data_IF_591546884195
#
_entry.id   IF_591546884195
#
_cell.length_a   1.000
_cell.length_b   1.000
_cell.length_c   1.000
_cell.angle_alpha   90.00
_cell.angle_beta   90.00
_cell.angle_gamma   90.00
#
_symmetry.space_group_name_H-M   'P 1'
#
loop_
_entity.id
_entity.type
_entity.pdbx_description
1 polymer ?
#
# COMPACT_ATOMS: atom_id res chain seq x y z
N UNK A 1 -63.96 -9.43 -24.06
CA UNK A 1 -62.75 -9.74 -24.45
C UNK A 1 -61.77 -8.47 -25.22
N UNK A 2 -62.59 -7.22 -25.89
CA UNK A 2 -61.97 -6.42 -26.40
C UNK A 2 -61.27 -5.25 -25.49
N UNK A 3 -61.65 -5.28 -24.64
CA UNK A 3 -61.47 -4.36 -22.88
C UNK A 3 -60.34 -4.56 -22.57
N UNK A 4 -60.02 -6.40 -22.61
CA UNK A 4 -59.11 -6.98 -21.70
C UNK A 4 -58.23 -7.34 -22.60
N UNK A 5 -58.02 -7.42 -23.93
CA UNK A 5 -56.90 -7.54 -24.74
C UNK A 5 -56.10 -5.53 -25.19
N UNK A 6 -57.40 -4.70 -24.85
CA UNK A 6 -57.04 -3.62 -24.49
C UNK A 6 -55.93 -2.83 -23.37
N UNK A 7 -56.43 -3.60 -22.74
CA UNK A 7 -55.86 -3.11 -21.21
C UNK A 7 -54.30 -3.78 -21.31
N UNK A 8 -54.04 -5.40 -21.55
CA UNK A 8 -53.22 -5.87 -21.95
C UNK A 8 -51.76 -5.17 -22.76
N UNK A 9 -52.84 -5.04 -23.95
CA UNK A 9 -51.99 -3.83 -25.13
C UNK A 9 -51.38 -2.72 -24.39
N UNK A 10 -52.00 -1.88 -23.72
CA UNK A 10 -51.97 -1.04 -22.98
C UNK A 10 -50.49 -0.87 -21.90
N UNK A 11 -50.47 -2.26 -21.13
CA UNK A 11 -49.67 -2.95 -19.89
C UNK A 11 -48.05 -3.33 -20.91
N UNK A 12 -48.12 -4.32 -22.31
CA UNK A 12 -47.38 -4.55 -22.75
C UNK A 12 -46.67 -3.08 -24.03
N UNK A 13 -47.28 -2.34 -23.76
CA UNK A 13 -46.72 -0.77 -24.34
C UNK A 13 -46.04 0.23 -23.20
N UNK A 14 -46.24 -0.38 -22.07
CA UNK A 14 -46.02 0.36 -20.90
C UNK A 14 -44.79 -0.58 -20.74
N UNK A 15 -44.19 -1.71 -20.68
CA UNK A 15 -43.06 -2.62 -21.22
C UNK A 15 -42.09 -1.73 -22.20
N UNK A 16 -42.30 -0.93 -22.77
CA UNK A 16 -41.43 -0.02 -23.16
C UNK A 16 -39.97 0.07 -22.90
N UNK A 17 -39.22 -0.86 -23.16
CA UNK A 17 -37.67 -0.99 -22.07
C UNK A 17 -36.61 0.32 -21.97
N UNK A 18 -37.25 1.01 -20.89
CA UNK A 18 -36.11 1.96 -20.78
C UNK A 18 -34.95 1.00 -19.86
N UNK A 19 -33.99 0.53 -19.90
CA UNK A 19 -33.05 -0.19 -20.01
C UNK A 19 -32.17 1.11 -19.70
N UNK A 20 -31.16 1.62 -18.26
CA UNK A 20 -30.41 2.59 -18.16
C UNK A 20 -29.79 2.04 -18.93
N UNK A 21 -29.10 3.64 -19.94
CA UNK A 21 -28.04 4.09 -20.65
C UNK A 21 -26.74 4.12 -19.67
N UNK A 22 -25.65 3.50 -20.71
CA UNK A 22 -24.16 3.86 -19.95
C UNK A 22 -24.57 5.64 -19.22
N UNK A 23 -24.86 6.46 -19.94
CA UNK A 23 -24.89 7.54 -19.18
C UNK A 23 -25.68 8.13 -17.64
N UNK A 24 -26.83 7.11 -17.57
CA UNK A 24 -27.64 7.21 -16.48
C UNK A 24 -27.44 6.33 -15.27
N UNK A 25 -26.33 5.32 -16.05
CA UNK A 25 -25.60 4.76 -14.84
C UNK A 25 -24.68 5.42 -14.28
N UNK A 26 -23.64 6.29 -14.80
CA UNK A 26 -22.71 7.01 -14.75
C UNK A 26 -22.85 8.48 -13.73
N UNK A 27 -24.03 9.11 -14.05
CA UNK A 27 -24.91 9.93 -13.62
C UNK A 27 -25.46 9.81 -12.15
N UNK A 28 -25.90 8.57 -11.67
CA UNK A 28 -26.33 8.07 -10.38
C UNK A 28 -25.23 7.35 -9.84
N UNK A 29 -24.13 6.85 -10.26
CA UNK A 29 -23.27 6.37 -9.43
C UNK A 29 -21.71 6.68 -9.57
N UNK A 30 -21.41 7.82 -10.23
CA UNK A 30 -20.05 8.76 -9.88
C UNK A 30 -20.14 9.51 -8.51
N UNK A 31 -21.20 10.18 -8.08
CA UNK A 31 -20.86 10.44 -7.04
C UNK A 31 -20.63 9.74 -5.73
N UNK A 32 -20.89 8.91 -5.99
CA UNK A 32 -20.04 7.25 -4.57
C UNK A 32 -18.96 7.18 -4.94
N UNK A 33 -18.44 7.62 -6.13
CA UNK A 33 -16.87 7.09 -6.03
C UNK A 33 -15.95 8.66 -5.94
N UNK A 34 -14.98 8.08 -5.15
CA UNK A 34 -14.07 8.84 -4.53
C UNK A 34 -12.33 8.35 -4.87
N UNK A 35 -11.97 9.35 -5.00
CA UNK A 35 -10.22 9.38 -5.26
C UNK A 35 -9.55 9.32 -4.30
N UNK A 36 -8.60 8.33 -4.26
CA UNK A 36 -8.02 8.20 -2.56
C UNK A 36 -6.69 8.35 -2.76
N UNK A 37 -5.96 9.41 -2.09
CA UNK A 37 -4.99 9.46 -1.24
C UNK A 37 -4.08 8.85 -0.11
N UNK A 38 -3.42 8.13 -0.33
CA UNK A 38 -2.37 7.56 0.64
C UNK A 38 -0.99 8.00 1.01
N UNK A 39 -0.35 8.41 2.00
CA UNK A 39 0.52 8.85 2.31
C UNK A 39 1.39 8.06 3.27
N UNK A 40 2.43 6.79 2.89
CA UNK A 40 2.65 6.26 3.69
C UNK A 40 4.62 5.94 3.70
N UNK A 41 4.61 5.31 5.32
CA UNK A 41 6.27 4.86 5.14
C UNK A 41 6.54 3.43 6.28
N UNK A 42 7.15 2.89 6.44
CA UNK A 42 7.05 1.91 6.96
C UNK A 42 8.33 1.82 8.54
N UNK A 43 7.59 1.43 9.57
CA UNK A 43 8.08 1.42 10.64
C UNK A 43 8.86 -0.10 10.94
N UNK A 44 10.01 -0.22 11.16
CA UNK A 44 10.50 -1.56 11.63
C UNK A 44 11.08 -1.56 12.90
N UNK A 45 10.13 -2.09 13.93
CA UNK A 45 10.85 -1.89 15.26
C UNK A 45 11.47 -2.70 15.95
N UNK A 46 12.53 -2.78 16.05
CA UNK A 46 13.87 -4.13 16.41
C UNK A 46 13.44 -4.63 17.99
N UNK A 47 14.49 -5.67 18.11
CA UNK A 47 14.09 -5.75 19.53
C UNK A 47 14.77 -5.24 20.62
N UNK A 48 15.70 -4.25 20.44
CA UNK A 48 16.35 -3.64 21.80
C UNK A 48 14.88 -2.45 21.75
N UNK A 49 14.28 -2.31 21.28
CA UNK A 49 12.68 -1.31 21.25
C UNK A 49 13.07 -0.27 19.85
N UNK A 50 14.27 -0.14 19.60
CA UNK A 50 14.24 0.72 18.54
C UNK A 50 13.65 0.89 17.17
N UNK A 51 13.07 1.81 16.70
CA UNK A 51 12.65 2.42 15.39
C UNK A 51 13.13 2.75 14.11
N UNK A 52 12.96 2.12 13.37
CA UNK A 52 13.60 2.17 11.83
C UNK A 52 12.78 2.70 10.82
N UNK A 53 12.85 3.91 10.17
CA UNK A 53 11.84 4.43 9.73
C UNK A 53 12.17 4.54 7.98
N UNK A 54 11.62 3.84 7.15
CA UNK A 54 11.96 3.39 5.52
C UNK A 54 10.50 4.23 4.47
N UNK A 55 10.98 4.22 2.98
CA UNK A 55 9.62 4.18 2.48
C UNK A 55 9.67 3.03 1.05
N UNK A 56 10.55 2.31 1.39
CA UNK A 56 10.48 0.49 0.63
C UNK A 56 11.88 0.12 0.35
N UNK A 57 11.99 -0.47 -0.60
CA UNK A 57 13.32 -1.23 -1.01
C UNK A 57 13.95 -0.52 -2.38
N UNK A 58 14.88 -0.30 -2.18
CA UNK A 58 15.75 0.16 -4.17
C UNK A 58 15.93 -1.27 -4.92
N UNK A 59 16.43 -1.16 -6.00
CA UNK A 59 16.52 -1.65 -6.84
C UNK A 59 17.89 -3.02 -6.84
N UNK A 60 18.52 -2.26 -5.63
CA UNK A 60 19.61 -3.14 -5.32
C UNK A 60 19.38 -3.92 -3.64
N UNK A 61 18.10 -3.68 -3.46
CA UNK A 61 17.73 -4.38 -2.27
C UNK A 61 18.02 -3.59 -1.02
N UNK A 62 18.52 -2.46 -1.20
CA UNK A 62 19.01 -1.60 0.23
C UNK A 62 17.61 -1.07 0.38
N UNK A 63 17.10 -0.60 2.05
CA UNK A 63 15.76 0.30 2.56
C UNK A 63 16.22 1.73 2.13
N UNK A 64 15.38 2.21 1.30
CA UNK A 64 15.05 3.26 0.31
C UNK A 64 14.40 4.72 1.59
N UNK A 65 15.29 6.02 1.74
CA UNK A 65 14.91 6.53 2.74
C UNK A 65 15.35 6.62 4.16
N UNK A 66 16.09 5.27 4.72
CA UNK A 66 16.55 4.86 5.92
C UNK A 66 16.65 6.04 6.79
N UNK A 67 16.33 6.44 7.81
CA UNK A 67 15.87 7.14 8.87
C UNK A 67 15.67 6.34 10.33
N UNK A 68 16.43 6.73 11.43
CA UNK A 68 16.56 6.76 12.61
C UNK A 68 14.99 7.25 13.75
N UNK A 69 14.99 8.37 13.31
CA UNK A 69 14.44 9.67 14.02
C UNK A 69 13.07 9.78 13.05
N UNK A 70 11.72 9.86 13.52
CA UNK A 70 10.86 10.59 12.49
C UNK A 70 10.65 11.55 11.99
N UNK A 71 11.78 12.70 12.51
CA UNK A 71 11.77 14.44 11.83
C UNK A 71 12.26 14.28 10.30
N UNK A 72 13.15 12.54 10.26
CA UNK A 72 13.78 12.35 8.80
C UNK A 72 13.19 11.70 8.10
N UNK A 73 11.51 11.05 8.06
CA UNK A 73 11.01 10.28 7.19
C UNK A 73 9.79 11.26 7.11
N UNK A 74 9.44 12.24 7.55
CA UNK A 74 7.63 12.89 7.99
C UNK A 74 7.84 13.25 6.62
N UNK A 75 8.68 13.92 5.84
CA UNK A 75 8.57 14.74 4.28
C UNK A 75 9.27 13.77 3.28
N UNK A 76 9.56 12.07 3.03
CA UNK A 76 9.84 11.93 2.44
C UNK A 76 9.28 10.26 1.77
N UNK A 77 7.34 10.79 2.41
CA UNK A 77 6.53 9.57 2.37
C UNK A 77 6.23 9.29 1.21
N UNK A 78 6.03 8.05 0.95
CA UNK A 78 5.56 7.69 -0.32
C UNK A 78 4.19 7.97 -0.76
N UNK A 79 3.58 8.63 -1.92
CA UNK A 79 2.10 8.50 -2.21
C UNK A 79 1.38 7.54 -3.07
N UNK A 80 0.68 6.93 -2.76
CA UNK A 80 0.28 5.55 -3.34
C UNK A 80 -1.80 6.19 -3.91
N UNK A 81 -2.18 6.36 -4.84
CA UNK A 81 -2.99 7.17 -5.13
C UNK A 81 -3.89 5.44 -5.77
N UNK A 82 -5.25 5.69 -5.52
CA UNK A 82 -6.40 4.60 -5.85
C UNK A 82 -7.53 4.73 -6.05
N UNK A 83 -8.71 4.16 -6.19
CA UNK A 83 -10.24 4.38 -6.12
C UNK A 83 -11.04 3.78 -4.96
N UNK A 84 -12.53 4.42 -4.54
CA UNK A 84 -12.81 3.73 -3.54
C UNK A 84 -14.45 4.54 -3.79
N UNK A 85 -15.14 3.43 -3.26
CA UNK A 85 -16.72 4.14 -3.56
C UNK A 85 -17.69 3.68 -2.11
N UNK A 86 -18.21 4.66 -1.20
CA UNK A 86 -19.51 4.58 -0.23
C UNK A 86 -19.86 2.90 -0.33
N UNK A 87 -19.82 2.57 0.62
CA UNK A 87 -21.14 1.47 1.21
C UNK A 87 -22.07 1.91 2.13
N UNK A 88 -21.66 2.58 3.09
CA UNK A 88 -23.03 2.90 3.60
C UNK A 88 -22.85 4.50 4.17
N UNK A 89 -24.18 4.41 4.68
CA UNK A 89 -24.18 5.81 5.12
C UNK A 89 -23.29 6.81 6.11
N UNK A 90 -22.27 6.16 6.52
CA UNK A 90 -21.28 6.23 7.65
C UNK A 90 -20.25 6.57 7.30
N UNK A 91 -20.06 6.96 5.85
CA UNK A 91 -18.40 7.52 5.48
C UNK A 91 -17.97 5.91 5.15
N UNK A 92 -18.47 4.77 5.24
CA UNK A 92 -17.45 3.92 4.87
C UNK A 92 -16.95 3.38 3.65
N UNK A 93 -15.98 3.19 2.66
CA UNK A 93 -15.52 3.20 1.61
C UNK A 93 -14.61 2.11 1.43
N UNK A 94 -15.31 1.25 0.34
CA UNK A 94 -14.28 -0.38 0.15
C UNK A 94 -13.91 0.29 -0.96
N UNK A 95 -12.38 -0.55 -0.99
CA UNK A 95 -10.57 -0.16 -1.84
C UNK A 95 -10.17 -1.51 -1.57
N UNK A 96 -9.12 -1.33 -2.35
CA UNK A 96 -8.20 -2.17 -2.52
C UNK A 96 -7.36 -2.55 -1.35
N UNK A 97 -6.98 -3.58 -0.82
CA UNK A 97 -6.01 -3.39 0.35
C UNK A 97 -4.60 -2.72 0.29
N UNK A 98 -3.91 -2.69 -0.85
CA UNK A 98 -2.93 -2.32 -1.23
C UNK A 98 -2.76 -0.88 -1.79
N UNK A 99 -4.16 -0.26 -1.78
CA UNK A 99 -4.64 0.75 -1.79
C UNK A 99 -4.30 1.66 -0.19
N UNK A 100 -5.35 1.31 1.06
CA UNK A 100 -5.35 1.66 2.28
C UNK A 100 -4.15 1.48 2.77
N UNK A 101 -3.67 0.12 2.92
CA UNK A 101 -2.09 -0.42 3.44
C UNK A 101 -1.29 -0.97 2.62
N UNK A 102 -0.56 -0.21 1.96
CA UNK A 102 0.77 -0.87 1.30
C UNK A 102 1.29 -2.14 2.34
N UNK A 103 1.69 -3.46 1.47
CA UNK A 103 2.64 -4.59 1.75
C UNK A 103 3.86 -4.11 1.12
N UNK A 104 4.46 -4.77 1.97
CA UNK A 104 6.31 -4.43 1.14
C UNK A 104 7.12 -5.94 2.12
N UNK A 105 7.74 -6.60 1.04
CA UNK A 105 8.62 -7.81 1.36
C UNK A 105 9.43 -8.01 2.31
N UNK A 106 8.91 -8.26 3.68
CA UNK A 106 9.41 -8.70 4.83
C UNK A 106 10.77 -9.29 4.76
N UNK A 107 10.53 -10.64 3.53
CA UNK A 107 12.58 -10.90 3.85
C UNK A 107 13.11 -10.15 2.81
N UNK A 108 12.74 -9.17 2.16
CA UNK A 108 14.01 -8.55 1.51
C UNK A 108 14.05 -7.60 2.43
N UNK A 109 13.29 -6.96 3.22
CA UNK A 109 13.54 -6.25 4.33
C UNK A 109 14.60 -6.58 5.55
N UNK A 110 14.61 -7.98 5.52
CA UNK A 110 15.30 -8.66 6.85
C UNK A 110 16.35 -8.82 5.92
N UNK A 111 16.69 -9.31 4.62
CA UNK A 111 18.02 -9.30 4.06
C UNK A 111 19.18 -7.63 4.21
N UNK A 112 18.15 -6.67 4.04
CA UNK A 112 18.92 -6.00 3.48
C UNK A 112 19.14 -4.97 4.91
N UNK A 113 18.16 -5.22 6.16
CA UNK A 113 18.93 -5.13 7.54
C UNK A 113 20.37 -5.88 7.73
N UNK A 114 19.69 -7.05 8.05
CA UNK A 114 21.21 -7.83 8.22
C UNK A 114 22.74 -7.32 7.42
N UNK A 115 22.14 -7.02 6.04
CA UNK A 115 23.15 -6.96 5.02
C UNK A 115 24.00 -5.46 5.84
N UNK A 116 23.31 -3.80 6.25
CA UNK A 116 23.25 -2.80 6.77
C UNK A 116 24.41 -3.55 7.86
N UNK A 117 23.89 -4.12 9.01
CA UNK A 117 24.28 -4.58 10.08
C UNK A 117 26.07 -5.18 9.88
N UNK A 118 25.79 -6.09 8.97
CA UNK A 118 26.60 -6.87 8.84
C UNK A 118 27.82 -5.93 8.19
N UNK A 119 27.58 -4.45 7.31
CA UNK A 119 28.82 -4.01 6.93
C UNK A 119 29.15 -3.39 7.54
N UNK A 120 28.71 -2.24 8.72
CA UNK A 120 28.63 -1.83 9.94
C UNK A 120 29.78 -2.33 10.58
N UNK A 121 29.49 -3.96 11.11
CA UNK A 121 30.74 -4.68 12.05
C UNK A 121 31.94 -4.80 11.11
N UNK A 122 32.03 -4.98 10.24
CA UNK A 122 32.78 -5.12 9.25
C UNK A 122 33.70 -3.62 9.19
N UNK A 123 32.94 -2.38 9.04
CA UNK A 123 33.66 -1.17 8.93
C UNK A 123 34.44 -1.33 10.60
N UNK A 124 33.58 -1.68 11.73
CA UNK A 124 34.37 -1.25 12.83
C UNK A 124 35.90 -2.62 13.24
N UNK A 125 35.44 -4.13 12.51
CA UNK A 125 36.66 -4.66 12.48
C UNK A 125 37.88 -4.21 11.52
N UNK A 126 37.56 -3.46 10.75
CA UNK A 126 38.81 -3.01 10.08
C UNK A 126 39.41 -1.80 11.15
N UNK A 127 38.34 -0.93 11.63
CA UNK A 127 39.09 0.59 12.68
C UNK A 127 40.33 -0.44 13.19
N UNK A 128 39.11 -1.59 14.15
CA UNK A 128 39.80 -2.48 15.09
C UNK A 128 41.76 -3.42 14.97
N UNK A 129 41.01 -3.18 13.41
CA UNK A 129 42.61 -3.86 12.92
C UNK A 129 43.79 -3.09 13.02
N UNK A 130 43.25 -1.75 12.66
CA UNK A 130 44.42 -0.52 12.30
C UNK A 130 44.62 -0.18 13.62
N UNK A 131 44.02 0.03 14.65
CA UNK A 131 44.16 0.01 15.82
C UNK A 131 45.36 -1.04 16.10
N UNK A 132 45.19 -2.40 16.41
CA UNK A 132 45.92 -3.65 16.44
C UNK A 132 47.35 -3.50 15.87
N UNK A 133 47.26 -2.92 14.61
CA UNK A 133 48.56 -3.30 13.69
C UNK A 133 49.39 -1.57 13.92
N UNK A 134 49.02 -0.47 15.14
CA UNK A 134 49.68 0.59 15.64
C UNK A 134 49.92 0.11 16.51
N UNK A 135 49.66 -0.46 17.76
CA UNK A 135 49.83 -1.60 18.63
C UNK A 135 50.97 -2.09 18.76
N UNK A 136 51.22 -2.69 17.62
CA UNK A 136 52.03 -3.86 17.69
C UNK A 136 53.23 -3.18 17.24
N UNK A 137 53.18 -2.27 15.95
CA UNK A 137 54.40 -1.24 15.81
C UNK A 137 54.63 -0.65 16.59
N UNK A 138 54.53 -0.17 17.64
CA UNK A 138 54.77 0.25 19.09
C UNK A 138 55.56 -0.65 19.82
N UNK A 139 54.63 -2.12 19.70
CA UNK A 139 55.38 -2.82 20.26
C UNK A 139 56.98 -3.40 20.13
N UNK A 140 57.02 -3.45 18.35
CA UNK A 140 58.29 -3.38 18.18
C UNK A 140 59.31 -2.84 18.08
N UNK A 141 58.66 -1.00 18.47
CA UNK A 141 59.94 -0.13 19.10
C UNK A 141 60.14 -0.08 20.33
N UNK A 142 59.96 -1.32 20.70
CA UNK A 142 60.46 -1.26 22.60
C UNK A 142 61.88 -1.71 22.22
N UNK A 143 62.39 -2.69 21.28
CA UNK A 143 63.71 -3.02 21.44
C UNK A 143 64.53 -2.03 21.36
N UNK A 144 63.96 -0.81 20.26
CA UNK A 144 65.14 0.68 20.42
C UNK A 144 65.33 1.62 21.60
N UNK A 145 64.90 0.60 22.51
CA UNK A 145 64.67 1.43 23.63
C UNK A 145 65.72 1.15 24.42
N UNK A 146 66.48 0.02 24.21
CA UNK A 146 67.37 -0.90 25.06
C UNK A 146 68.72 -0.64 23.99
N UNK A 147 70.08 -0.31 24.73
CA UNK A 147 71.35 0.08 23.88
C UNK A 147 72.33 -0.87 24.87
N UNK A 148 73.83 -0.80 24.40
CA UNK A 148 74.54 -1.28 24.87
C UNK A 148 76.01 -0.90 25.14
N UNK A 149 77.08 -0.84 25.91
CA UNK A 149 77.76 -0.06 25.98
C UNK A 149 79.13 -1.17 25.42
N UNK A 150 80.23 -0.79 25.22
CA UNK A 150 81.15 -1.65 25.02
C UNK A 150 81.41 -2.60 26.04
N UNK A 151 81.15 -2.92 26.87
CA UNK A 151 81.40 -3.80 28.08
C UNK A 151 80.02 -4.57 27.95
N UNK A 152 79.06 -4.32 26.94
CA UNK A 152 77.60 -5.29 27.33
C UNK A 152 77.17 -5.05 28.36
N UNK A 153 77.02 -3.50 28.91
CA UNK A 153 75.60 -3.09 29.81
C UNK A 153 74.85 -2.55 29.34
N UNK A 154 73.36 -3.19 29.51
CA UNK A 154 72.31 -2.50 29.11
C UNK A 154 71.74 -1.33 29.48
N UNK A 155 71.55 -0.16 28.71
CA UNK A 155 70.83 0.62 29.14
C UNK A 155 69.55 0.95 28.32
N UNK A 156 68.72 1.48 29.41
CA UNK A 156 67.25 1.46 29.26
C UNK A 156 66.77 3.46 28.81
N UNK A 157 66.01 3.26 27.68
CA UNK A 157 65.70 5.02 27.65
C UNK A 157 63.96 4.55 28.04
N UNK A 158 63.87 4.75 29.77
CA UNK A 158 62.94 4.46 30.45
C UNK A 158 61.39 5.58 30.15
N UNK A 159 62.04 7.05 29.17
CA UNK A 159 61.29 8.15 29.05
C UNK A 159 60.28 7.34 27.87
N UNK A 160 61.13 7.50 26.58
CA UNK A 160 60.60 6.75 25.11
C UNK A 160 59.67 5.01 25.69
N UNK A 161 60.14 4.64 26.74
CA UNK A 161 59.23 3.26 27.25
C UNK A 161 58.19 3.55 27.74
N UNK A 162 57.97 4.76 28.17
CA UNK A 162 56.95 5.22 29.39
C UNK A 162 55.94 6.03 28.03
N UNK A 163 56.76 6.40 27.24
CA UNK A 163 55.84 7.03 25.85
C UNK A 163 55.04 6.27 25.27
N UNK A 164 55.87 5.14 24.98
CA UNK A 164 55.27 3.86 23.99
C UNK A 164 53.98 3.13 24.93
N UNK A 165 54.39 3.16 26.60
CA UNK A 165 52.99 2.35 27.30
C UNK A 165 51.91 3.17 27.18
N UNK A 166 52.32 4.52 27.64
CA UNK A 166 50.79 5.79 27.28
C UNK A 166 50.10 5.28 25.60
N UNK A 167 50.78 5.49 24.75
CA UNK A 167 50.03 5.38 23.64
C UNK A 167 49.63 4.03 23.34
N UNK A 168 49.96 2.96 23.64
CA UNK A 168 49.63 1.69 23.75
C UNK A 168 48.01 1.69 24.54
N UNK A 169 48.27 2.55 26.13
CA UNK A 169 47.13 2.09 26.58
C UNK A 169 46.16 3.31 25.63
N UNK A 170 46.13 4.23 25.09
CA UNK A 170 45.10 5.23 24.56
C UNK A 170 44.44 3.77 23.41
N UNK A 171 45.26 3.09 22.87
CA UNK A 171 45.11 2.68 21.22
C UNK A 171 44.44 1.53 22.20
N UNK A 172 44.47 0.26 23.31
CA UNK A 172 43.85 -0.57 23.91
C UNK A 172 42.62 -0.02 24.00
N UNK A 173 42.06 1.50 24.43
CA UNK A 173 40.68 1.89 25.17
C UNK A 173 40.21 2.40 24.04
N UNK A 174 40.42 2.48 23.12
CA UNK A 174 39.63 3.00 22.02
C UNK A 174 39.36 1.32 20.86
N UNK A 175 40.08 0.32 20.88
CA UNK A 175 40.20 -0.81 20.73
C UNK A 175 38.87 -1.42 21.55
N UNK A 176 38.85 -1.63 22.86
CA UNK A 176 37.80 -1.91 23.68
C UNK A 176 36.70 -1.35 23.34
N UNK A 177 36.55 0.08 23.26
CA UNK A 177 35.48 1.11 22.68
C UNK A 177 34.78 0.47 21.81
N UNK A 178 35.58 0.36 20.11
CA UNK A 178 34.77 0.00 19.19
C UNK A 178 34.42 -1.47 19.13
N UNK A 179 35.04 -2.95 20.06
CA UNK A 179 34.60 -3.81 20.46
C UNK A 179 33.33 -3.88 21.06
N UNK A 180 33.34 -3.14 22.16
CA UNK A 180 31.99 -3.00 22.92
C UNK A 180 30.79 -2.34 22.19
N UNK A 181 31.03 -1.29 21.06
CA UNK A 181 29.70 -1.54 20.29
C UNK A 181 29.58 -2.49 19.14
N UNK A 182 30.64 -3.23 18.21
CA UNK A 182 30.69 -3.97 17.58
C UNK A 182 29.90 -5.33 18.12
N UNK A 183 30.16 -5.45 19.33
CA UNK A 183 29.41 -6.68 20.08
C UNK A 183 27.85 -6.55 20.68
N UNK A 184 27.63 -5.31 20.22
CA UNK A 184 26.09 -4.74 20.89
C UNK A 184 25.43 -4.85 19.86
N UNK A 185 26.15 -4.93 18.58
CA UNK A 185 25.22 -5.43 16.84
C UNK A 185 25.05 -6.71 17.20
N UNK A 186 23.50 -6.88 17.56
CA UNK A 186 23.34 -8.51 16.63
C UNK A 186 22.95 -8.00 14.79
N UNK A 187 23.31 -9.29 14.65
CA UNK A 187 23.63 -9.39 12.94
C UNK A 187 22.74 -10.06 12.29
N UNK A 188 22.04 -10.89 13.37
CA UNK A 188 21.04 -12.56 12.93
C UNK A 188 19.56 -12.13 14.08
N UNK A 189 19.20 -11.04 12.89
CA UNK A 189 17.95 -10.79 13.36
C UNK A 189 16.50 -11.60 12.79
N UNK A 190 15.76 -12.65 13.31
CA UNK A 190 14.82 -13.06 12.74
C UNK A 190 13.93 -12.65 12.41
N UNK A 191 12.91 -13.13 11.16
CA UNK A 191 12.15 -12.60 10.44
C UNK A 191 10.56 -12.14 12.10
N UNK A 192 11.04 -13.30 12.63
CA UNK A 192 9.76 -13.03 13.84
C UNK A 192 9.95 -12.11 15.10
N UNK A 193 11.20 -11.14 14.85
CA UNK A 193 11.39 -10.78 15.75
C UNK A 193 11.23 -9.22 15.32
N UNK A 194 11.09 -9.08 13.97
CA UNK A 194 10.94 -7.88 12.79
C UNK A 194 9.45 -7.60 12.87
N UNK A 195 9.23 -6.55 13.64
CA UNK A 195 7.90 -5.86 13.67
C UNK A 195 7.96 -4.58 12.20
N UNK A 196 7.45 -5.28 11.36
CA UNK A 196 7.11 -4.14 10.12
C UNK A 196 5.88 -3.95 9.91
N UNK A 197 5.22 -2.34 9.64
CA UNK A 197 4.08 -1.83 9.81
C UNK A 197 4.34 -0.69 8.53
N UNK A 198 3.06 -0.54 7.85
CA UNK A 198 3.14 0.49 7.19
C UNK A 198 2.08 1.98 7.60
N UNK A 199 2.62 2.93 8.27
CA UNK A 199 2.06 4.11 8.43
C UNK A 199 1.23 4.73 7.20
N UNK A 200 0.14 4.95 7.38
CA UNK A 200 -0.30 5.46 6.10
C UNK A 200 -1.47 6.80 7.11
N UNK A 201 -1.55 7.79 6.14
CA UNK A 201 -2.31 8.52 6.50
C UNK A 201 -3.11 8.82 5.15
N UNK A 202 -4.61 8.52 5.16
CA UNK A 202 -5.30 8.63 3.85
C UNK A 202 -6.33 9.56 3.90
N UNK A 203 -6.51 10.30 2.69
CA UNK A 203 -7.86 10.94 2.64
C UNK A 203 -8.43 10.84 1.11
N UNK A 204 -9.59 11.50 1.24
CA UNK A 204 -10.19 11.12 -0.53
C UNK A 204 -10.51 12.55 -0.77
N UNK A 205 -10.82 12.95 -2.18
CA UNK A 205 -11.44 13.95 -3.10
C UNK A 205 -12.72 13.11 -3.90
N UNK A 206 -13.74 13.94 -4.06
CA UNK A 206 -14.98 13.49 -4.60
C UNK A 206 -15.08 14.05 -5.89
N UNK A 207 -16.17 13.39 -6.99
CA UNK A 207 -15.70 13.96 -7.96
C UNK A 207 -16.67 15.39 -8.42
N UNK A 208 -15.94 16.28 -9.10
CA UNK A 208 -16.03 18.12 -10.19
C UNK A 208 -15.59 18.79 -8.37
N UNK A 209 -14.88 18.37 -7.54
CA UNK A 209 -13.83 19.05 -6.57
C UNK A 209 -12.52 19.83 -6.87
N UNK A 210 -12.10 20.87 -6.87
CA UNK A 210 -10.89 21.06 -6.70
C UNK A 210 -9.45 20.46 -5.88
N UNK A 211 -8.49 20.30 -6.36
CA UNK A 211 -7.62 20.08 -5.51
C UNK A 211 -6.05 20.68 -6.16
N UNK A 212 -5.49 21.96 -5.04
CA UNK A 212 -4.29 22.41 -5.42
C UNK A 212 -3.04 21.23 -4.86
N UNK A 213 -3.11 20.57 -3.58
CA UNK A 213 -2.69 19.81 -3.37
C UNK A 213 -2.41 19.00 -2.37
N UNK A 214 -1.62 17.73 -2.29
CA UNK A 214 -2.29 16.48 -1.67
C UNK A 214 -2.64 16.88 -0.40
N UNK A 215 -2.32 17.96 0.17
CA UNK A 215 -2.74 18.10 1.37
C UNK A 215 -4.57 18.51 1.80
N UNK A 216 -4.88 18.83 0.22
CA UNK A 216 -6.38 19.21 0.17
C UNK A 216 -7.15 17.54 0.45
N UNK A 217 -6.52 16.47 -0.03
CA UNK A 217 -7.54 15.50 0.38
C UNK A 217 -7.07 14.72 2.02
N UNK A 218 -6.66 15.17 2.12
CA UNK A 218 -5.46 14.86 4.09
C UNK A 218 -6.42 15.71 4.85
N UNK A 219 -6.70 16.87 4.74
CA UNK A 219 -6.97 17.98 5.35
C UNK A 219 -8.87 18.25 5.36
N UNK A 220 -9.06 17.88 4.20
CA UNK A 220 -10.66 18.41 4.08
C UNK A 220 -11.41 17.32 4.31
N UNK A 221 -10.64 16.33 3.42
CA UNK A 221 -11.88 14.59 4.11
C UNK A 221 -10.90 13.36 4.40
N UNK A 222 -10.53 13.40 5.61
CA UNK A 222 -9.64 12.34 6.22
C UNK A 222 -10.42 10.98 6.55
N UNK A 223 -9.50 9.88 6.36
CA UNK A 223 -9.98 8.37 6.53
C UNK A 223 -9.00 7.92 7.84
N UNK A 224 -9.28 6.91 7.84
CA UNK A 224 -8.78 5.55 8.85
C UNK A 224 -8.81 4.67 7.74
N UNK A 225 -8.30 3.46 8.14
CA UNK A 225 -8.34 2.30 7.90
C UNK A 225 -9.54 1.75 8.99
N UNK A 226 -10.55 1.04 8.56
CA UNK A 226 -11.39 0.12 9.25
C UNK A 226 -11.44 -1.03 9.71
N UNK A 227 -10.95 -2.21 8.11
CA UNK A 227 -10.85 -3.40 8.24
C UNK A 227 -9.53 -3.81 6.75
N UNK A 228 -8.91 -4.44 6.88
CA UNK A 228 -8.22 -5.16 5.66
C UNK A 228 -8.04 -6.54 5.92
N UNK A 229 -8.24 -7.47 4.71
CA UNK A 229 -8.38 -8.61 4.36
C UNK A 229 -6.89 -9.15 4.60
N UNK A 230 -6.69 -10.53 5.46
CA UNK A 230 -5.91 -11.03 6.05
C UNK A 230 -5.22 -12.02 4.63
N UNK A 231 -6.51 -12.64 4.11
CA UNK A 231 -6.37 -13.40 3.11
C UNK A 231 -5.53 -12.77 1.90
N UNK A 232 -4.45 -13.98 1.43
CA UNK A 232 -3.50 -13.36 0.08
C UNK A 232 -4.28 -13.06 -1.47
N UNK A 233 -5.43 -14.25 -1.49
CA UNK A 233 -6.38 -14.14 -2.94
C UNK A 233 -7.36 -12.99 -2.60
N UNK A 234 -7.41 -12.41 -1.56
CA UNK A 234 -8.42 -10.93 -1.44
C UNK A 234 -8.12 -9.58 -1.09
N UNK A 235 -7.71 -8.60 -2.20
CA UNK A 235 -7.10 -7.73 -1.84
C UNK A 235 -7.81 -6.38 -1.33
N UNK A 236 -9.28 -6.92 -0.59
CA UNK A 236 -10.38 -5.64 0.02
C UNK A 236 -9.70 -5.05 1.55
N UNK A 237 -10.07 -3.97 1.79
CA UNK A 237 -10.31 -2.65 2.35
C UNK A 237 -11.69 -2.43 2.43
N UNK A 238 -11.46 -1.71 3.82
CA UNK A 238 -12.49 -0.95 4.38
C UNK A 238 -11.44 0.85 5.05
N UNK A 239 -11.92 1.79 4.36
CA UNK A 239 -11.82 2.74 5.05
C UNK A 239 -13.17 3.58 5.45
N UNK A 240 -12.77 4.46 6.32
CA UNK A 240 -13.63 5.36 6.79
C UNK A 240 -13.47 6.81 6.86
N UNK A 241 -14.27 7.93 6.16
CA UNK A 241 -14.00 9.32 6.72
C UNK A 241 -14.05 9.33 8.28
N UNK A 242 -13.25 10.49 8.70
CA UNK A 242 -13.09 10.36 10.32
C UNK A 242 -14.34 11.14 10.67
N UNK A 243 -15.50 11.69 10.20
CA UNK A 243 -16.24 12.25 9.78
C UNK A 243 -17.67 11.51 10.54
N UNK A 244 -17.53 10.17 10.05
CA UNK A 244 -18.66 9.17 9.92
C UNK A 244 -19.58 9.42 9.27
N UNK A 245 -19.50 10.35 8.34
CA UNK A 245 -20.71 10.78 7.14
C UNK A 245 -20.53 11.00 6.11
N UNK A 246 -20.78 9.93 4.90
CA UNK A 246 -21.24 9.95 3.43
C UNK A 246 -22.08 10.90 3.45
N UNK A 247 -21.74 12.14 2.34
CA UNK A 247 -21.98 13.61 1.58
C UNK A 247 -23.66 12.70 1.59
N UNK A 248 -24.73 13.66 1.59
CA UNK A 248 -26.03 13.41 1.42
C UNK A 248 -26.76 12.87 -0.29
N UNK A 249 -26.17 13.62 -1.17
CA UNK A 249 -25.96 13.42 -2.64
C UNK A 249 -25.26 12.09 -3.35
N UNK A 250 -23.84 11.76 -2.39
CA UNK A 250 -23.39 10.34 -2.51
C UNK A 250 -24.07 9.53 -3.03
N UNK A 251 -23.99 8.49 -4.04
CA UNK A 251 -24.20 7.25 -4.59
C UNK A 251 -23.91 5.97 -3.28
N UNK A 252 -24.91 5.43 -2.73
CA UNK A 252 -24.19 4.04 -1.69
C UNK A 252 -24.35 2.51 -2.26
N UNK A 253 -23.06 2.44 -2.79
CA UNK A 253 -23.04 0.64 -3.72
C UNK A 253 -23.73 -0.23 -2.55
N UNK A 254 -24.45 -1.04 -2.88
CA UNK A 254 -25.08 -2.17 -2.11
C UNK A 254 -23.93 -3.13 -2.65
N UNK A 255 -24.01 -3.75 -1.44
CA UNK A 255 -22.72 -4.78 -1.52
C UNK A 255 -23.35 -6.56 -0.99
N UNK A 256 -24.49 -6.19 -1.39
CA UNK A 256 -25.43 -7.45 -1.55
C UNK A 256 -25.70 -8.29 -2.96
N UNK A 257 -25.41 -7.60 -3.84
CA UNK A 257 -25.66 -7.77 -5.45
C UNK A 257 -26.92 -7.46 -5.42
N UNK A 258 -27.73 -6.59 -5.09
CA UNK A 258 -28.71 -6.20 -5.59
C UNK A 258 -28.89 -4.52 -5.50
N UNK A 259 -30.45 -4.22 -5.92
CA UNK A 259 -30.03 -2.54 -6.27
C UNK A 259 -31.58 -1.80 -5.89
N UNK A 260 -31.86 -0.93 -5.77
CA UNK A 260 -32.84 -0.02 -5.27
C UNK A 260 -33.99 -0.53 -6.49
N UNK A 261 -34.65 -1.24 -6.27
CA UNK A 261 -35.45 -1.60 -7.22
C UNK A 261 -37.17 -1.03 -6.95
N UNK A 262 -37.00 -0.30 -8.19
CA UNK A 262 -38.48 0.63 -8.29
C UNK A 262 -39.60 -0.31 -8.27
N UNK A 263 -40.84 0.05 -8.37
CA UNK A 263 -42.24 -1.01 -8.43
C UNK A 263 -42.17 -1.55 -9.40
N UNK A 264 -41.85 -1.45 -10.54
CA UNK A 264 -41.52 -1.65 -12.01
C UNK A 264 -40.81 -2.95 -12.11
N UNK A 265 -39.65 -2.48 -11.33
CA UNK A 265 -38.87 -3.73 -11.74
C UNK A 265 -38.66 -4.82 -10.43
N UNK A 266 -39.18 -4.80 -9.37
CA UNK A 266 -39.54 -5.75 -8.42
C UNK A 266 -41.26 -6.61 -9.26
N UNK A 267 -42.20 -5.94 -10.29
CA UNK A 267 -42.94 -6.76 -11.09
C UNK A 267 -42.01 -7.85 -12.13
N UNK A 268 -41.03 -6.64 -12.76
CA UNK A 268 -40.44 -7.64 -13.64
C UNK A 268 -39.76 -8.44 -13.18
N UNK A 269 -38.81 -8.61 -12.06
CA UNK A 269 -38.08 -9.62 -11.64
C UNK A 269 -38.90 -10.79 -11.03
N UNK A 270 -40.25 -10.17 -10.29
CA UNK A 270 -41.00 -11.62 -9.97
C UNK A 270 -41.49 -12.38 -11.43
N UNK A 271 -41.21 -11.79 -12.53
CA UNK A 271 -41.70 -12.54 -14.02
C UNK A 271 -40.66 -13.00 -14.69
N UNK A 272 -39.72 -12.95 -14.07
CA UNK A 272 -38.27 -13.28 -14.52
C UNK A 272 -37.85 -14.53 -14.51
N UNK A 273 -37.49 -15.52 -14.63
CA UNK A 273 -36.96 -16.86 -14.70
C UNK A 273 -35.54 -17.21 -14.39
N UNK A 274 -34.74 -16.35 -14.71
CA UNK A 274 -33.16 -16.12 -14.49
C UNK A 274 -32.45 -15.33 -13.28
N UNK A 275 -32.03 -16.39 -13.10
CA UNK A 275 -30.84 -15.60 -11.93
C UNK A 275 -29.83 -14.67 -12.03
N UNK A 276 -30.09 -13.38 -12.76
CA UNK A 276 -29.44 -12.47 -13.00
C UNK A 276 -28.31 -11.99 -12.21
N UNK A 277 -28.21 -12.44 -11.36
CA UNK A 277 -27.05 -12.38 -10.37
C UNK A 277 -25.93 -13.37 -10.45
N UNK A 278 -25.62 -13.73 -11.60
CA UNK A 278 -24.80 -15.13 -12.05
C UNK A 278 -23.99 -14.05 -13.09
N UNK A 279 -22.51 -13.91 -13.09
CA UNK A 279 -22.62 -13.62 -14.43
C UNK A 279 -22.10 -14.78 -15.92
N UNK A 280 -22.42 -14.35 -16.46
CA UNK A 280 -22.39 -14.76 -18.29
C UNK A 280 -21.00 -14.12 -19.16
N UNK A 281 -20.38 -15.36 -19.75
CA UNK A 281 -19.80 -14.50 -20.90
C UNK A 281 -20.19 -13.79 -21.95
N UNK A 282 -19.77 -12.77 -22.05
CA UNK A 282 -19.82 -11.43 -22.80
C UNK A 282 -20.89 -10.73 -22.34
N UNK A 283 -20.99 -10.63 -21.17
CA UNK A 283 -21.86 -9.81 -20.31
C UNK A 283 -21.26 -8.40 -20.27
N UNK A 284 -22.08 -7.47 -20.75
CA UNK A 284 -21.42 -5.93 -20.32
C UNK A 284 -21.77 -5.54 -19.46
N UNK A 285 -19.94 -4.76 -18.48
CA UNK A 285 -20.06 -4.43 -17.33
C UNK A 285 -19.19 -2.87 -17.87
N UNK A 286 -19.34 -2.15 -16.50
CA UNK A 286 -18.61 -0.76 -16.54
C UNK A 286 -18.13 -0.72 -15.80
N UNK A 287 -16.73 -0.06 -15.21
CA UNK A 287 -16.19 0.25 -14.04
C UNK A 287 -15.97 1.63 -14.02
N UNK A 288 -16.17 2.39 -12.94
CA UNK A 288 -16.42 3.95 -12.36
C UNK A 288 -15.30 4.61 -11.66
N UNK A 289 -14.57 5.19 -12.16
CA UNK A 289 -13.34 5.05 -10.80
C UNK A 289 -12.28 6.13 -11.81
N UNK A 290 -10.64 6.24 -11.08
CA UNK A 290 -9.72 7.34 -11.54
C UNK A 290 -8.44 6.53 -12.43
N UNK A 291 -8.83 6.01 -13.11
CA UNK A 291 -7.85 5.46 -13.69
C UNK A 291 -6.73 6.17 -14.19
N UNK A 292 -5.51 6.11 -14.53
CA UNK A 292 -4.01 6.94 -13.68
C UNK A 292 -4.19 7.87 -12.40
N UNK A 293 -5.13 7.89 -11.67
CA UNK A 293 -5.25 8.59 -10.50
C UNK A 293 -5.44 10.45 -10.96
N UNK A 294 -4.61 11.50 -10.58
CA UNK A 294 -4.58 12.61 -10.57
C UNK A 294 -4.13 12.86 -11.85
N UNK A 295 -3.35 12.37 -12.57
CA UNK A 295 -3.02 12.58 -13.76
C UNK A 295 -4.30 12.55 -14.81
N UNK A 296 -4.89 11.88 -14.76
CA UNK A 296 -6.07 11.67 -15.85
C UNK A 296 -7.33 12.26 -14.82
N UNK A 297 -7.18 12.22 -13.53
CA UNK A 297 -8.60 12.85 -12.97
C UNK A 297 -8.79 14.40 -13.27
N UNK A 298 -7.24 14.88 -13.03
CA UNK A 298 -7.58 16.66 -12.69
C UNK A 298 -7.57 17.22 -14.33
N UNK A 299 -8.88 18.19 -14.03
CA UNK A 299 -9.29 18.42 -15.11
C UNK A 299 -9.34 19.75 -15.15
N UNK A 300 -9.60 21.37 -16.05
CA UNK A 300 -9.95 22.57 -16.12
C UNK A 300 -11.16 22.67 -15.00
N UNK A 301 -11.87 21.77 -15.17
CA UNK A 301 -13.61 21.81 -13.98
C UNK A 301 -13.48 21.21 -12.74
N UNK A 302 -12.13 20.41 -12.20
CA UNK A 302 -11.34 19.72 -11.39
C UNK A 302 -11.36 18.18 -11.15
N UNK A 303 -11.29 17.52 -10.38
CA UNK A 303 -11.08 16.33 -10.57
C UNK A 303 -12.29 15.35 -10.91
N UNK A 304 -12.08 15.10 -11.93
CA UNK A 304 -13.67 14.45 -12.74
C UNK A 304 -13.17 12.50 -12.66
N UNK A 305 -14.14 11.87 -11.77
CA UNK A 305 -14.35 10.31 -12.41
C UNK A 305 -14.38 10.12 -13.89
N UNK A 306 -13.89 8.70 -13.96
CA UNK A 306 -14.21 8.02 -15.72
C UNK A 306 -14.98 6.75 -15.37
N UNK A 307 -15.87 6.71 -16.82
CA UNK A 307 -16.20 5.93 -17.22
C UNK A 307 -15.71 4.77 -17.93
N UNK A 308 -15.29 3.56 -17.59
CA UNK A 308 -14.89 2.60 -18.77
C UNK A 308 -15.75 1.32 -19.05
N UNK A 309 -15.67 0.75 -20.15
CA UNK A 309 -16.58 -0.79 -20.14
C UNK A 309 -15.78 -1.54 -20.95
N UNK A 310 -16.61 -2.78 -20.95
CA UNK A 310 -15.97 -4.03 -21.09
C UNK A 310 -16.92 -5.25 -21.12
N UNK A 311 -16.62 -6.45 -21.38
CA UNK A 311 -16.37 -7.42 -21.52
C UNK A 311 -16.67 -8.74 -20.71
N UNK A 312 -17.43 -10.06 -20.17
CA UNK A 312 -16.72 -10.91 -18.87
C UNK A 312 -16.54 -11.84 -20.22
N UNK A 313 -15.08 -11.52 -19.59
CA UNK A 313 -14.51 -12.52 -20.65
C UNK A 313 -13.77 -14.05 -20.20
N UNK A 314 -14.19 -14.45 -18.84
CA UNK A 314 -14.23 -15.82 -18.18
C UNK A 314 -14.75 -15.48 -16.88
N UNK A 315 -15.93 -16.58 -16.58
CA UNK A 315 -16.76 -16.46 -15.43
C UNK A 315 -16.11 -17.20 -14.13
N UNK A 316 -16.62 -16.03 -13.46
CA UNK A 316 -16.30 -16.27 -11.76
C UNK A 316 -14.98 -17.68 -11.66
N UNK A 317 -14.26 -18.02 -11.17
CA UNK A 317 -14.02 -19.24 -10.51
C UNK A 317 -13.88 -19.66 -9.38
N UNK A 318 -14.64 -18.62 -8.60
CA UNK A 318 -15.10 -18.19 -7.03
C UNK A 318 -13.68 -17.41 -6.88
N UNK A 319 -12.95 -17.08 -7.32
CA UNK A 319 -11.85 -16.49 -7.02
C UNK A 319 -11.16 -14.57 -7.49
N UNK A 320 -11.65 -15.52 -8.89
CA UNK A 320 -11.95 -13.54 -9.86
C UNK A 320 -12.48 -13.37 -10.91
N UNK A 321 -13.11 -12.36 -11.35
CA UNK A 321 -13.56 -12.18 -12.61
C UNK A 321 -13.04 -11.75 -13.42
N UNK A 322 -12.99 -12.05 -15.06
CA UNK A 322 -11.86 -11.65 -15.86
C UNK A 322 -12.91 -10.50 -16.62
N UNK A 323 -12.74 -9.63 -17.02
CA UNK A 323 -13.12 -9.06 -18.18
C UNK A 323 -12.24 -7.75 -19.01
N UNK A 324 -12.51 -7.48 -20.23
CA UNK A 324 -11.96 -6.69 -21.25
C UNK A 324 -11.86 -5.21 -20.72
N UNK A 325 -12.45 -4.70 -20.21
CA UNK A 325 -12.28 -3.31 -19.31
C UNK A 325 -10.83 -2.61 -19.51
N UNK A 326 -10.45 -1.62 -19.78
CA UNK A 326 -9.26 -1.00 -19.84
C UNK A 326 -9.27 -0.36 -18.66
N UNK A 327 -7.52 -1.08 -17.41
CA UNK A 327 -7.20 -0.54 -16.40
C UNK A 327 -5.92 -0.04 -16.47
N UNK A 328 -6.04 1.05 -15.96
CA UNK A 328 -4.45 1.82 -15.40
C UNK A 328 -4.46 1.83 -14.06
N UNK A 329 -3.18 2.17 -13.73
CA UNK A 329 -2.53 2.57 -11.84
C UNK A 329 -3.52 3.22 -11.42
N UNK A 330 -4.15 3.88 -10.56
CA UNK A 330 -5.40 4.18 -9.78
C UNK A 330 -6.49 3.40 -9.90
N UNK A 331 -7.01 2.98 -10.59
CA UNK A 331 -8.27 2.39 -11.13
C UNK A 331 -8.29 1.09 -10.26
N UNK A 332 -7.24 1.14 -9.20
CA UNK A 332 -7.59 0.13 -8.02
C UNK A 332 -8.54 -0.04 -7.05
N UNK A 333 -9.54 -0.78 -6.75
CA UNK A 333 -10.35 -0.38 -5.45
C UNK A 333 -11.68 0.40 -6.68
N UNK A 334 -12.24 0.41 -7.51
CA UNK A 334 -12.95 1.05 -8.23
C UNK A 334 -14.44 0.15 -8.45
N UNK A 335 -15.34 0.10 -8.22
CA UNK A 335 -16.69 -0.61 -8.52
C UNK A 335 -16.70 -0.67 -10.09
N UNK A 336 -17.21 -2.15 -10.32
CA UNK A 336 -17.42 -2.69 -11.05
C UNK A 336 -19.36 -2.98 -11.59
N UNK A 337 -19.57 -2.88 -12.15
CA UNK A 337 -21.17 -2.41 -12.13
C UNK A 337 -21.53 -3.55 -13.56
N UNK A 338 -22.72 -4.05 -13.66
CA UNK A 338 -23.38 -4.51 -14.68
C UNK A 338 -24.42 -3.23 -15.55
N UNK A 339 -25.22 -3.61 -16.30
CA UNK A 339 -26.21 -2.87 -17.05
C UNK A 339 -27.34 -2.59 -16.12
N UNK A 340 -27.79 -2.94 -14.82
CA UNK A 340 -28.54 -2.79 -14.01
C UNK A 340 -28.17 -1.69 -12.86
N UNK A 341 -26.87 -1.27 -13.03
CA UNK A 341 -25.93 -0.90 -11.79
C UNK A 341 -25.78 -1.73 -10.75
N UNK A 342 -26.11 -2.95 -10.60
CA UNK A 342 -25.83 -3.68 -9.74
C UNK A 342 -24.11 -3.64 -9.45
N UNK A 343 -23.58 -3.66 -8.23
CA UNK A 343 -21.91 -4.18 -7.59
C UNK A 343 -22.00 -5.58 -8.55
N UNK A 344 -21.03 -6.15 -9.37
CA UNK A 344 -20.34 -7.08 -9.47
C UNK A 344 -19.17 -7.63 -9.04
N UNK A 345 -17.99 -6.72 -8.83
CA UNK A 345 -16.65 -6.87 -8.61
C UNK A 345 -16.23 -5.66 -7.60
N UNK A 346 -15.08 -5.64 -7.39
CA UNK A 346 -14.02 -4.23 -7.13
C UNK A 346 -12.92 -4.76 -8.09
N UNK A 347 -12.71 -3.89 -8.64
CA UNK A 347 -11.76 -3.67 -9.77
C UNK A 347 -9.70 -3.79 -9.08
N UNK A 348 -9.57 -4.75 -9.06
CA UNK A 348 -7.98 -5.10 -8.90
C UNK A 348 -6.93 -4.87 -9.85
N UNK A 349 -6.12 -3.49 -10.65
CA UNK A 349 -5.12 -3.44 -11.10
C UNK A 349 -3.92 -4.09 -10.82
N UNK A 350 -3.32 -5.33 -11.74
CA UNK A 350 -2.01 -6.06 -10.89
C UNK A 350 -1.10 -5.05 -12.02
N UNK A 351 0.22 -4.67 -11.24
CA UNK A 351 0.74 -4.22 -12.08
C UNK A 351 2.26 -5.09 -12.38
N UNK A 352 2.38 -4.60 -14.15
CA UNK A 352 3.26 -4.99 -14.99
C UNK A 352 2.99 -6.68 -15.76
N UNK A 353 2.61 -6.30 -17.23
CA UNK A 353 2.69 -8.00 -17.88
C UNK A 353 1.88 -8.38 -19.15
N UNK A 354 0.85 -7.95 -18.60
CA UNK A 354 -0.64 -8.41 -19.14
C UNK A 354 -1.50 -7.66 -19.90
N UNK A 355 -1.34 -6.48 -20.58
CA UNK A 355 -2.03 -5.34 -21.15
C UNK A 355 -3.50 -5.54 -21.46
N UNK A 356 -3.73 -6.94 -21.46
CA UNK A 356 -5.32 -7.52 -22.09
C UNK A 356 -6.17 -8.00 -21.31
N UNK A 357 -5.68 -8.29 -19.29
CA UNK A 357 -6.65 -9.13 -19.24
C UNK A 357 -6.56 -8.56 -17.52
N UNK A 358 -7.79 -7.87 -17.04
CA UNK A 358 -7.77 -7.30 -16.17
C UNK A 358 -8.97 -8.18 -15.23
N UNK A 359 -8.92 -7.68 -13.90
CA UNK A 359 -9.30 -9.01 -13.37
C UNK A 359 -10.62 -8.16 -11.76
N UNK A 360 -11.53 -8.30 -11.44
CA UNK A 360 -12.39 -8.11 -10.35
C UNK A 360 -12.61 -8.90 -8.95
N UNK A 361 -12.32 -8.64 -8.17
CA UNK A 361 -12.88 -9.29 -6.57
C UNK A 361 -14.65 -9.56 -6.78
N UNK A 362 -14.77 -10.55 -6.76
CA UNK A 362 -16.20 -11.02 -6.82
C UNK A 362 -16.84 -10.48 -5.62
N UNK A 363 -18.45 -10.90 -6.03
CA UNK A 363 -19.43 -10.43 -5.01
C UNK A 363 -19.11 -11.43 -3.47
N UNK A 364 -18.72 -12.53 -4.13
CA UNK A 364 -18.93 -13.76 -2.92
C UNK A 364 -17.78 -13.34 -1.76
N UNK A 365 -16.67 -12.21 -2.23
CA UNK A 365 -15.40 -12.29 -1.56
C UNK A 365 -15.33 -10.97 -1.02
N UNK A 366 -16.23 -10.43 -1.65
CA UNK A 366 -16.88 -9.32 -1.17
C UNK A 366 -17.65 -9.27 0.09
N UNK A 367 -18.81 -10.59 -0.25
CA UNK A 367 -20.00 -10.72 1.17
C UNK A 367 -18.89 -11.09 1.99
N UNK A 368 -17.98 -12.34 1.88
CA UNK A 368 -17.38 -13.13 2.72
C UNK A 368 -16.37 -11.53 3.98
N UNK A 369 -15.76 -11.05 3.19
CA UNK A 369 -14.80 -9.91 3.63
C UNK A 369 -15.64 -8.80 4.58
N UNK A 370 -16.82 -8.72 4.18
CA UNK A 370 -17.19 -7.91 4.99
C UNK A 370 -18.65 -8.11 6.66
N UNK A 371 -19.05 -9.81 6.58
CA UNK A 371 -18.70 -10.32 7.38
C UNK A 371 -17.66 -10.36 8.44
#
# INVERSE_FOLDING_TARGET
>A
MKKITAFILLLLSLVSCNEKTAQDLFDESKTGVVLILNEYYYVMKLPNGNSIYFTGIDQEGNLENLAFEYADIKNKRQILTGTGFFIDKQGTIMTNRHVAQPSIDKTAVKESYNNMVASIKAYYAAQMSALSQEYQNLESQKSDCYSYDFYGNAYENTDKLQEIASQQSELEEQFNTLNSVRESMDDHVSLDELSITAVCEIGIAYDNTFVNSDRDFLDKNPCVVIKVSDKENTDLATIQLKNKKTPDEAHVFRTDGTIDENAIDKVKNMFSSHNDKILHIDQQLYMIGYNAGPTLATTKQGIQVQMTSGKVTQLPDGDRVLYSIPTMQGSSGSPVIDSKGRLVAVNFAKLRGTDNFNFGIPMNKIAAFLK
#
